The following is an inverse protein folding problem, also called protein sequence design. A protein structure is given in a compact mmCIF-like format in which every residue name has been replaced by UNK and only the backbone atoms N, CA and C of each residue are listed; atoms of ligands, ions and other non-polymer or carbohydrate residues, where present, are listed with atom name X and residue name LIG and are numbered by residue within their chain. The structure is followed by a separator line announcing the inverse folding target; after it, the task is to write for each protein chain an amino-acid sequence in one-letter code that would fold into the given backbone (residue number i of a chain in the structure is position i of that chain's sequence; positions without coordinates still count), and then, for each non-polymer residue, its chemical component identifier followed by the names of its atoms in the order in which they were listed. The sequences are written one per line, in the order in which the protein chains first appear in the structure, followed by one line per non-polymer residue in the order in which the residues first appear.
data_IF_876092438141
#
_entry.id   IF_876092438141
#
_cell.length_a   1.000
_cell.length_b   1.000
_cell.length_c   1.000
_cell.angle_alpha   90.00
_cell.angle_beta   90.00
_cell.angle_gamma   90.00
#
_symmetry.space_group_name_H-M   'P 1'
#
loop_
_entity.id
_entity.type
_entity.pdbx_description
1 polymer ?
#
# COMPACT_ATOMS: atom_id res chain seq x y z
N UNK A 1 2.27 -9.73 -18.97
CA UNK A 1 3.17 -8.21 -18.55
C UNK A 1 2.78 -7.27 -19.59
N UNK A 2 2.66 -6.01 -19.34
CA UNK A 2 2.40 -5.01 -20.06
C UNK A 2 3.80 -4.09 -20.48
N UNK A 3 4.58 -3.48 -21.53
CA UNK A 3 5.48 -2.77 -21.00
C UNK A 3 5.12 -1.35 -21.33
N UNK A 4 5.61 -0.49 -20.45
CA UNK A 4 5.60 0.64 -20.16
C UNK A 4 6.50 1.49 -20.65
N UNK A 5 6.32 2.88 -21.72
CA UNK A 5 7.03 3.91 -21.69
C UNK A 5 8.26 4.34 -20.70
N UNK A 6 7.37 4.32 -19.18
CA UNK A 6 7.52 4.75 -17.87
C UNK A 6 8.83 3.83 -17.68
N UNK A 7 9.47 3.04 -18.15
CA UNK A 7 10.33 2.15 -17.52
C UNK A 7 10.31 1.04 -16.93
N UNK A 8 8.72 0.65 -16.28
CA UNK A 8 8.04 -0.28 -15.07
C UNK A 8 7.09 -1.02 -15.91
N UNK A 9 6.84 -2.57 -16.20
CA UNK A 9 5.87 -3.50 -16.09
C UNK A 9 4.32 -3.03 -15.52
N UNK A 10 3.92 -3.76 -15.93
CA UNK A 10 2.25 -3.54 -15.39
C UNK A 10 1.87 -4.74 -15.33
N UNK A 11 0.80 -5.32 -14.60
CA UNK A 11 0.07 -6.34 -14.74
C UNK A 11 -1.22 -6.16 -14.59
N UNK A 12 -2.18 -5.51 -15.26
CA UNK A 12 -3.52 -4.88 -15.07
C UNK A 12 -4.56 -5.90 -15.02
N UNK A 13 -5.31 -5.23 -14.25
CA UNK A 13 -7.08 -5.84 -13.63
C UNK A 13 -7.93 -5.47 -14.08
N UNK A 14 -9.38 -5.66 -13.74
CA UNK A 14 -10.43 -4.96 -14.49
C UNK A 14 -11.60 -5.56 -13.41
N UNK A 15 -12.54 -5.08 -13.76
CA UNK A 15 -13.92 -5.27 -13.24
C UNK A 15 -14.12 -6.71 -12.62
N UNK A 16 -13.80 -7.47 -13.70
CA UNK A 16 -13.77 -9.14 -13.17
C UNK A 16 -13.47 -9.92 -12.29
N UNK A 17 -12.30 -9.22 -12.26
CA UNK A 17 -11.36 -9.87 -10.56
C UNK A 17 -12.06 -8.82 -9.64
N UNK A 18 -12.72 -8.84 -9.60
CA UNK A 18 -14.02 -8.87 -8.03
C UNK A 18 -14.89 -10.21 -8.31
N UNK A 19 -15.31 -10.21 -9.30
CA UNK A 19 -16.02 -12.17 -9.45
C UNK A 19 -14.93 -12.71 -9.06
N UNK A 20 -13.65 -12.65 -9.22
CA UNK A 20 -12.69 -14.02 -8.27
C UNK A 20 -13.06 -14.28 -7.25
N UNK A 21 -13.80 -13.20 -6.14
CA UNK A 21 -13.56 -13.50 -4.67
C UNK A 21 -14.91 -14.41 -4.69
N UNK A 22 -15.43 -14.85 -5.36
CA UNK A 22 -17.06 -15.89 -5.42
C UNK A 22 -16.44 -17.31 -6.09
N UNK A 23 -15.65 -16.44 -7.02
CA UNK A 23 -15.04 -18.03 -7.83
C UNK A 23 -14.24 -19.11 -6.88
N UNK A 24 -12.91 -18.61 -6.11
CA UNK A 24 -11.88 -18.74 -5.36
C UNK A 24 -12.42 -19.59 -4.09
N UNK A 25 -13.20 -20.90 -4.37
CA UNK A 25 -13.62 -21.16 -3.14
C UNK A 25 -12.65 -22.94 -2.74
N UNK A 26 -11.78 -23.12 -3.75
CA UNK A 26 -10.45 -24.04 -3.60
C UNK A 26 -9.37 -24.12 -2.46
N UNK A 27 -8.86 -25.15 -2.18
CA UNK A 27 -8.15 -25.03 -0.86
C UNK A 27 -6.78 -24.65 -2.28
N UNK A 28 -6.11 -23.97 -1.09
CA UNK A 28 -4.82 -23.05 -1.63
C UNK A 28 -4.76 -21.99 -2.67
N UNK A 29 -7.02 -21.38 -2.89
CA UNK A 29 -6.77 -20.01 -3.26
C UNK A 29 -6.21 -18.97 -2.47
N UNK A 30 -5.52 -18.61 -1.36
CA UNK A 30 -5.04 -17.57 -0.83
C UNK A 30 -3.31 -17.70 -1.03
N UNK A 31 -2.77 -18.59 -2.22
CA UNK A 31 -1.27 -18.77 -2.53
C UNK A 31 -1.46 -18.07 -4.11
N UNK A 32 -2.79 -18.13 -4.97
CA UNK A 32 -2.85 -17.86 -6.28
C UNK A 32 -2.01 -16.71 -7.13
N UNK A 33 -1.67 -15.80 -6.64
CA UNK A 33 -1.03 -14.40 -6.96
C UNK A 33 0.49 -15.14 -6.01
N UNK A 34 0.78 -15.61 -5.19
CA UNK A 34 2.28 -15.89 -5.05
C UNK A 34 3.00 -16.82 -6.00
N UNK A 35 1.60 -17.74 -6.33
CA UNK A 35 2.29 -19.28 -7.93
C UNK A 35 2.46 -18.37 -9.11
N UNK A 36 1.39 -17.22 -9.29
CA UNK A 36 1.83 -16.36 -10.23
C UNK A 36 3.02 -15.71 -11.07
N UNK A 37 3.37 -15.39 -9.70
CA UNK A 37 3.90 -14.26 -9.52
C UNK A 37 5.89 -14.86 -9.31
N UNK A 38 5.73 -16.07 -8.71
CA UNK A 38 6.80 -16.49 -8.68
C UNK A 38 8.37 -16.79 -9.77
N UNK A 39 7.53 -16.97 -11.00
CA UNK A 39 8.13 -16.88 -12.04
C UNK A 39 9.41 -15.82 -12.26
N UNK A 40 8.35 -14.79 -12.19
CA UNK A 40 9.00 -13.48 -12.81
C UNK A 40 9.88 -12.74 -11.75
N UNK A 41 9.67 -12.73 -10.49
CA UNK A 41 9.71 -12.48 -9.33
C UNK A 41 11.47 -11.82 -8.83
N UNK A 42 12.45 -12.77 -9.41
CA UNK A 42 13.54 -12.79 -9.71
C UNK A 42 13.95 -11.57 -10.54
N UNK A 43 13.28 -11.04 -11.64
CA UNK A 43 13.63 -10.07 -12.64
C UNK A 43 13.08 -8.39 -12.01
N UNK A 44 12.66 -8.49 -11.42
CA UNK A 44 12.01 -7.04 -10.71
C UNK A 44 12.86 -6.60 -9.23
N UNK A 45 13.41 -5.84 -8.81
CA UNK A 45 13.86 -4.96 -7.68
C UNK A 45 12.97 -4.81 -6.88
N UNK A 46 11.75 -4.28 -7.75
CA UNK A 46 10.15 -4.29 -6.65
C UNK A 46 9.09 -4.46 -7.22
N UNK A 47 8.02 -4.95 -6.77
CA UNK A 47 6.69 -5.57 -7.22
C UNK A 47 5.85 -5.04 -6.27
N UNK A 48 4.80 -4.11 -6.92
CA UNK A 48 4.17 -3.38 -6.24
C UNK A 48 2.68 -3.77 -6.11
N UNK A 49 1.85 -4.54 -4.86
CA UNK A 49 0.86 -4.52 -5.43
C UNK A 49 -0.76 -3.59 -4.64
N UNK A 50 -1.09 -3.22 -5.59
CA UNK A 50 -2.60 -2.66 -5.45
C UNK A 50 -3.61 -3.52 -5.24
N UNK A 51 -4.17 -3.19 -3.68
CA UNK A 51 -5.07 -4.24 -3.51
C UNK A 51 -6.95 -3.24 -3.29
N UNK A 52 -7.45 -3.79 -3.43
CA UNK A 52 -9.00 -3.65 -2.94
C UNK A 52 -9.32 -2.91 -1.52
N UNK A 53 -10.13 -1.84 -1.06
CA UNK A 53 -10.09 -2.07 0.30
C UNK A 53 -10.53 -2.86 1.31
N UNK A 54 -11.49 -4.28 0.51
CA UNK A 54 -11.96 -5.22 1.47
C UNK A 54 -10.56 -6.13 1.32
N UNK A 55 -10.72 -6.69 2.98
CA UNK A 55 -10.21 -7.67 3.58
C UNK A 55 -10.32 -9.05 2.84
N UNK A 56 -10.71 -9.35 1.78
CA UNK A 56 -11.46 -10.37 1.21
C UNK A 56 -10.15 -11.42 0.52
N UNK A 57 -10.12 -12.23 0.09
CA UNK A 57 -9.61 -13.42 -0.69
C UNK A 57 -8.16 -12.91 -1.35
N UNK A 58 -8.77 -11.52 -1.97
CA UNK A 58 -7.55 -10.68 -3.08
C UNK A 58 -6.65 -10.28 -2.14
N UNK A 59 -7.32 -9.35 -1.11
CA UNK A 59 -6.14 -8.98 -0.64
C UNK A 59 -5.29 -9.66 0.92
N UNK A 60 -5.77 -10.89 1.13
CA UNK A 60 -5.18 -11.93 1.10
C UNK A 60 -4.18 -12.87 0.56
N UNK A 61 -4.51 -12.91 -0.72
CA UNK A 61 -3.38 -13.32 -1.64
C UNK A 61 -2.36 -12.40 -1.94
N UNK A 62 -2.61 -11.32 -1.97
CA UNK A 62 -1.87 -10.01 -2.12
C UNK A 62 -0.54 -10.12 -0.55
N UNK A 63 -1.35 -10.36 0.31
CA UNK A 63 -0.27 -10.65 1.92
C UNK A 63 0.65 -11.50 1.79
N UNK A 64 0.05 -13.06 1.45
CA UNK A 64 0.35 -14.27 1.15
C UNK A 64 1.84 -14.26 0.40
N UNK A 65 1.74 -13.22 -0.83
CA UNK A 65 2.72 -13.37 -1.56
C UNK A 65 3.77 -11.96 -1.30
N UNK A 66 3.02 -10.85 -0.51
CA UNK A 66 4.12 -9.86 -0.32
C UNK A 66 5.64 -10.20 0.72
N UNK A 67 6.26 -9.51 0.93
CA UNK A 67 7.73 -9.62 1.89
C UNK A 67 6.83 -8.15 2.47
N UNK A 68 6.29 -7.07 1.97
CA UNK A 68 6.19 -6.13 3.39
C UNK A 68 4.78 -5.54 2.71
N UNK A 69 3.78 -4.79 3.59
CA UNK A 69 2.66 -3.95 3.68
C UNK A 69 3.14 -3.10 3.99
N UNK A 70 2.84 -1.79 3.10
CA UNK A 70 2.45 -0.37 3.38
C UNK A 70 0.89 0.04 3.22
N UNK A 71 0.81 0.72 4.63
CA UNK A 71 -0.51 1.19 4.80
C UNK A 71 -0.49 2.51 4.68
N UNK A 72 -1.23 3.13 3.10
CA UNK A 72 -1.57 4.62 3.46
C UNK A 72 -3.23 4.28 4.03
N UNK A 73 -3.06 5.80 4.67
CA UNK A 73 -4.06 6.35 5.25
C UNK A 73 -4.46 7.49 5.32
N UNK A 74 -5.69 8.21 5.29
CA UNK A 74 -5.85 9.26 5.40
C UNK A 74 -6.00 9.95 7.45
N UNK A 75 -6.03 11.35 7.46
CA UNK A 75 -6.84 11.38 8.73
C UNK A 75 -7.70 11.75 9.20
N UNK A 76 -8.54 10.50 9.27
CA UNK A 76 -9.69 10.09 9.34
C UNK A 76 -9.52 9.27 10.69
N UNK A 77 -11.27 9.33 11.19
CA UNK A 77 -11.22 9.01 12.91
C UNK A 77 -11.82 7.69 12.23
N UNK A 78 -11.95 6.99 11.07
CA UNK A 78 -11.94 5.65 10.91
C UNK A 78 -10.96 4.62 10.33
N UNK A 79 -10.14 5.67 10.38
CA UNK A 79 -8.60 5.55 10.12
C UNK A 79 -7.74 4.44 11.30
N UNK A 80 -8.27 4.36 12.33
CA UNK A 80 -7.43 3.39 13.59
C UNK A 80 -8.35 2.17 13.72
N UNK A 81 -9.54 1.91 13.26
CA UNK A 81 -10.47 0.94 13.20
C UNK A 81 -9.99 -0.22 12.12
N UNK A 82 -9.82 0.47 10.86
CA UNK A 82 -9.23 0.06 9.60
C UNK A 82 -7.83 -0.87 9.69
N UNK A 83 -7.06 -0.16 10.18
CA UNK A 83 -5.58 -0.79 10.77
C UNK A 83 -5.64 -1.58 11.91
N UNK A 84 -6.32 -1.64 12.90
CA UNK A 84 -6.90 -2.85 13.69
C UNK A 84 -7.00 -4.01 13.17
N UNK A 85 -8.19 -3.94 12.22
CA UNK A 85 -8.72 -5.03 10.85
C UNK A 85 -8.06 -5.51 10.12
N UNK A 86 -7.04 -4.68 9.54
CA UNK A 86 -5.72 -4.71 8.82
C UNK A 86 -5.32 -5.74 9.70
N UNK A 87 -4.85 -5.45 10.68
CA UNK A 87 -3.60 -6.22 11.38
C UNK A 87 -3.94 -7.56 11.62
N UNK A 88 -5.26 -7.72 11.59
CA UNK A 88 -5.91 -9.20 12.29
C UNK A 88 -5.67 -9.82 11.43
N UNK A 89 -6.12 -9.70 10.11
CA UNK A 89 -6.10 -10.15 8.34
C UNK A 89 -4.60 -10.18 8.23
N UNK A 90 -3.29 -9.33 8.63
CA UNK A 90 -2.10 -9.71 8.77
C UNK A 90 -1.59 -10.65 9.28
N UNK A 91 -1.91 -11.06 10.51
CA UNK A 91 -1.80 -11.99 12.03
C UNK A 91 -1.81 -13.18 11.07
N UNK A 92 -3.02 -13.37 11.03
CA UNK A 92 -3.72 -14.74 10.32
C UNK A 92 -2.68 -14.84 9.24
N UNK A 93 -2.54 -14.37 8.08
CA UNK A 93 -1.31 -14.75 6.91
C UNK A 93 0.06 -14.75 7.68
N UNK A 94 0.08 -14.31 8.16
CA UNK A 94 1.71 -14.80 9.43
C UNK A 94 1.42 -15.44 9.64
N UNK A 95 0.41 -15.89 9.95
CA UNK A 95 0.53 -17.65 10.93
C UNK A 95 -0.14 -19.06 9.93
N UNK A 96 -0.68 -18.71 8.85
CA UNK A 96 -1.02 -19.56 8.24
C UNK A 96 -0.65 -19.56 6.84
N UNK A 97 0.33 -18.52 6.32
CA UNK A 97 0.06 -18.53 5.08
C UNK A 97 1.52 -17.59 4.41
N UNK A 98 2.13 -17.02 5.00
CA UNK A 98 3.13 -15.93 5.04
C UNK A 98 3.99 -15.44 6.56
N UNK A 99 4.50 -16.37 6.92
CA UNK A 99 5.38 -15.94 8.00
C UNK A 99 5.90 -14.92 8.07
N UNK A 100 6.71 -14.80 6.45
CA UNK A 100 8.01 -13.34 6.96
C UNK A 100 6.99 -12.56 5.94
N UNK A 101 5.84 -12.37 6.29
CA UNK A 101 5.23 -11.53 5.64
C UNK A 101 4.90 -10.19 6.99
N UNK A 102 5.37 -8.70 6.27
CA UNK A 102 5.40 -7.85 8.00
C UNK A 102 4.98 -6.14 7.32
N UNK A 103 4.24 -5.43 8.09
CA UNK A 103 3.70 -3.96 7.93
C UNK A 103 4.70 -3.42 8.48
N UNK A 104 5.24 -3.03 7.11
CA UNK A 104 6.48 -2.03 6.62
C UNK A 104 6.22 -0.38 7.61
N UNK A 105 5.01 -0.12 7.77
CA UNK A 105 5.07 1.31 8.12
C UNK A 105 3.48 1.57 7.70
N UNK A 106 3.08 2.74 8.20
CA UNK A 106 1.93 3.48 8.05
C UNK A 106 2.34 5.04 6.98
N UNK A 107 2.14 5.51 6.33
CA UNK A 107 2.20 6.71 5.42
C UNK A 107 0.56 7.18 4.98
N UNK A 108 0.92 8.66 5.86
CA UNK A 108 -0.27 9.34 6.12
C UNK A 108 -0.16 10.53 4.72
N UNK A 109 -1.31 10.06 3.82
CA UNK A 109 -2.00 10.79 2.66
C UNK A 109 -2.86 11.54 2.70
N UNK A 110 -3.08 12.68 2.00
CA UNK A 110 -4.52 13.74 2.02
C UNK A 110 -3.85 14.31 3.61
N UNK A 111 -2.86 14.98 3.70
CA UNK A 111 -2.65 15.20 5.07
C UNK A 111 -2.25 16.82 5.21
N UNK A 112 -3.32 17.50 6.10
CA UNK A 112 -3.34 18.59 6.37
C UNK A 112 -2.31 18.54 7.67
N UNK A 113 -0.92 19.18 7.84
CA UNK A 113 -0.46 19.19 9.19
C UNK A 113 -0.92 20.49 9.97
N UNK A 114 -1.50 21.53 9.35
CA UNK A 114 -2.52 22.88 10.15
C UNK A 114 -3.85 22.20 10.64
N UNK A 115 -4.49 21.32 10.38
CA UNK A 115 -5.89 20.93 10.64
C UNK A 115 -5.96 20.04 12.24
N UNK A 116 -6.64 20.74 13.01
CA UNK A 116 -6.63 19.89 14.32
C UNK A 116 -6.82 19.07 14.68
N UNK A 117 -7.71 18.20 13.40
CA UNK A 117 -7.99 16.74 13.82
C UNK A 117 -6.76 16.08 13.14
N UNK A 118 -6.47 16.37 12.19
CA UNK A 118 -5.10 15.84 11.98
C UNK A 118 -4.26 15.64 12.86
N UNK A 119 -3.57 16.49 13.84
CA UNK A 119 -2.61 16.02 14.93
C UNK A 119 -3.59 15.19 15.58
N UNK A 120 -4.59 15.19 16.48
CA UNK A 120 -5.39 14.15 16.93
C UNK A 120 -4.94 12.41 16.86
N UNK A 121 -5.41 12.79 15.24
CA UNK A 121 -5.10 11.08 14.94
C UNK A 121 -4.00 10.98 14.87
N UNK A 122 -3.27 11.73 14.30
CA UNK A 122 -1.52 11.38 14.66
C UNK A 122 -1.36 10.78 15.82
N UNK A 123 -1.57 11.45 16.92
CA UNK A 123 -1.75 11.09 17.78
C UNK A 123 -1.88 9.77 18.25
N UNK A 124 -3.21 9.46 17.86
CA UNK A 124 -3.98 7.76 18.05
C UNK A 124 -3.29 6.81 17.19
N UNK A 125 -2.81 7.43 16.12
CA UNK A 125 -1.79 6.39 14.89
C UNK A 125 -0.56 6.07 15.92
N UNK A 126 0.06 7.15 16.67
CA UNK A 126 0.86 6.32 17.30
C UNK A 126 0.83 5.20 17.95
N UNK A 127 -0.16 5.60 19.04
CA UNK A 127 -0.45 4.21 19.88
C UNK A 127 -0.96 2.87 19.27
N UNK A 128 -1.81 3.20 18.17
CA UNK A 128 -2.05 1.86 17.10
C UNK A 128 -0.55 1.61 16.56
N UNK A 129 0.46 2.36 16.23
CA UNK A 129 1.91 1.99 15.97
C UNK A 129 2.35 1.22 16.84
N UNK A 130 2.06 1.29 17.78
CA UNK A 130 2.83 0.22 18.82
C UNK A 130 2.17 -0.90 19.26
N UNK A 131 0.94 -0.96 19.15
CA UNK A 131 0.48 -2.26 19.15
C UNK A 131 0.54 -2.64 17.78
N UNK A 132 0.69 -2.40 16.96
CA UNK A 132 0.63 -3.13 15.86
C UNK A 132 2.23 -3.52 15.42
N UNK A 133 3.17 -3.31 16.35
CA UNK A 133 4.34 -3.12 15.77
C UNK A 133 4.91 -2.72 14.63
N UNK A 134 4.33 -1.76 14.53
CA UNK A 134 4.80 -1.10 12.63
C UNK A 134 4.77 0.53 12.58
N UNK A 135 6.15 1.28 12.28
CA UNK A 135 6.48 2.52 12.25
C UNK A 135 5.32 3.23 11.73
N UNK A 136 5.11 4.23 12.06
CA UNK A 136 4.71 5.53 11.22
C UNK A 136 5.80 6.65 10.50
N UNK A 137 5.96 6.42 8.33
CA UNK A 137 6.44 7.41 7.90
C UNK A 137 6.63 8.84 8.99
N UNK A 138 8.17 9.48 8.87
CA UNK A 138 8.00 10.84 9.26
C UNK A 138 7.40 11.66 8.46
N UNK A 139 7.81 11.42 6.89
CA UNK A 139 7.07 12.09 5.99
C UNK A 139 5.51 11.81 5.95
N UNK A 140 4.67 12.47 5.11
CA UNK A 140 3.48 12.46 4.62
C UNK A 140 3.37 12.61 3.46
N UNK A 141 2.52 12.93 2.57
CA UNK A 141 1.76 13.07 1.37
C UNK A 141 0.13 14.07 1.56
N UNK A 142 1.00 15.51 1.62
CA UNK A 142 -0.07 16.55 1.45
C UNK A 142 -1.19 16.28 0.06
N UNK A 143 -2.47 16.92 0.83
CA UNK A 143 -3.76 17.02 0.10
C UNK A 143 -2.88 18.20 -0.93
N UNK A 144 -3.04 17.46 -2.61
CA UNK A 144 -2.84 18.80 -3.43
C UNK A 144 -3.79 18.73 -4.83
N UNK A 145 -4.29 19.59 -5.40
CA UNK A 145 -5.00 19.47 -6.73
C UNK A 145 -4.37 18.70 -7.44
N UNK A 146 -2.84 18.93 -7.75
CA UNK A 146 -1.87 18.67 -8.60
C UNK A 146 -2.16 16.76 -8.92
N UNK A 147 -2.35 15.95 -8.06
CA UNK A 147 -2.48 14.88 -8.02
C UNK A 147 -3.74 14.61 -8.37
N UNK A 148 -4.76 15.06 -8.10
CA UNK A 148 -5.99 14.79 -9.03
C UNK A 148 -6.09 15.05 -10.71
N UNK A 149 -5.51 16.47 -11.04
CA UNK A 149 -5.21 16.60 -12.52
C UNK A 149 -4.08 15.85 -13.27
N UNK A 150 -2.88 15.16 -12.19
CA UNK A 150 -2.20 14.21 -12.84
C UNK A 150 -3.31 13.10 -13.00
N UNK A 151 -3.87 12.27 -12.17
CA UNK A 151 -4.93 11.29 -12.28
C UNK A 151 -5.80 11.66 -13.29
N UNK A 152 -6.14 12.84 -14.27
CA UNK A 152 -7.66 13.25 -14.50
C UNK A 152 -6.48 13.23 -16.37
N UNK A 153 -5.55 13.44 -16.62
CA UNK A 153 -4.65 13.49 -17.31
C UNK A 153 -3.81 11.96 -17.72
N UNK A 154 -4.05 10.96 -16.89
CA UNK A 154 -3.30 9.49 -16.93
C UNK A 154 -1.50 9.88 -16.71
N UNK A 155 -1.40 10.73 -16.25
CA UNK A 155 0.36 11.03 -15.99
C UNK A 155 0.13 11.26 -14.64
N UNK A 156 1.82 10.58 -14.42
CA UNK A 156 2.55 10.44 -13.17
C UNK A 156 2.15 11.79 -12.71
N UNK A 157 2.84 12.25 -11.06
CA UNK A 157 3.36 13.37 -10.42
C UNK A 157 4.11 13.90 -10.77
N UNK A 158 5.20 13.38 -11.31
CA UNK A 158 6.87 13.26 -11.71
C UNK A 158 7.10 14.40 -12.72
N UNK A 159 6.19 13.71 -14.07
CA UNK A 159 5.90 14.31 -15.13
C UNK A 159 5.03 15.42 -15.20
N UNK A 160 3.17 15.24 -14.48
CA UNK A 160 2.68 16.19 -15.13
C UNK A 160 3.42 17.23 -14.08
N UNK A 161 3.51 17.45 -12.49
CA UNK A 161 3.87 18.74 -11.66
C UNK A 161 5.06 18.27 -10.64
N UNK A 162 6.58 17.80 -11.76
CA UNK A 162 7.31 17.07 -10.76
C UNK A 162 8.31 18.12 -10.07
N UNK A 163 8.16 19.34 -10.22
CA UNK A 163 8.32 20.59 -9.33
C UNK A 163 7.65 21.38 -8.30
N UNK A 164 6.14 20.41 -8.22
CA UNK A 164 5.28 20.47 -7.08
C UNK A 164 5.54 20.05 -5.65
N UNK A 165 5.23 20.50 -4.68
CA UNK A 165 5.54 20.62 -3.61
C UNK A 165 4.95 18.82 -3.03
N UNK A 166 4.07 18.36 -3.93
CA UNK A 166 3.54 17.25 -3.26
C UNK A 166 4.46 15.98 -3.86
N UNK A 167 5.02 16.21 -5.10
CA UNK A 167 6.17 15.70 -5.80
C UNK A 167 7.32 15.64 -4.98
N UNK A 168 7.52 16.55 -4.07
CA UNK A 168 8.75 16.59 -3.06
C UNK A 168 8.05 15.22 -2.15
N UNK A 169 7.13 15.52 -1.59
CA UNK A 169 6.90 14.86 -0.34
C UNK A 169 6.75 13.31 -1.02
N UNK A 170 6.35 12.94 -2.25
CA UNK A 170 6.61 11.43 -2.83
C UNK A 170 8.09 11.26 -2.70
N UNK A 171 9.12 12.29 -2.99
CA UNK A 171 10.14 12.22 -3.50
C UNK A 171 10.73 11.89 -2.23
N UNK A 172 10.55 12.48 -1.19
CA UNK A 172 11.14 12.27 0.41
C UNK A 172 10.52 10.96 0.94
N UNK A 173 9.39 10.29 0.85
CA UNK A 173 8.77 9.31 0.98
C UNK A 173 9.59 8.21 0.67
N UNK A 174 9.85 8.06 -0.55
CA UNK A 174 10.73 7.14 -1.41
C UNK A 174 11.84 6.89 -0.61
N UNK A 175 12.42 8.13 -0.79
CA UNK A 175 13.78 7.85 -0.18
C UNK A 175 13.63 7.07 1.48
N UNK A 176 12.92 7.73 2.53
CA UNK A 176 12.86 7.23 3.61
C UNK A 176 12.33 5.48 3.64
N UNK A 177 11.70 5.20 2.69
CA UNK A 177 11.21 3.69 2.71
C UNK A 177 12.02 3.14 2.15
N UNK A 178 13.19 3.35 1.20
CA UNK A 178 14.16 2.93 0.58
C UNK A 178 15.67 2.74 1.52
N UNK A 179 15.65 3.59 2.92
CA UNK A 179 16.76 3.52 3.37
C UNK A 179 16.39 2.51 4.72
N UNK A 180 14.69 2.08 4.81
CA UNK A 180 14.36 0.75 5.79
C UNK A 180 14.53 -0.32 5.20
N UNK A 181 15.15 -0.72 3.76
CA UNK A 181 14.55 -1.63 3.23
C UNK A 181 16.16 -2.06 2.87
N UNK A 182 16.39 -0.73 2.95
CA UNK A 182 18.58 -1.31 2.87
C UNK A 182 18.82 -1.50 3.95
N UNK A 183 18.57 -1.32 5.10
CA UNK A 183 19.01 -0.76 6.22
C UNK A 183 19.04 -2.18 6.87
#
# INVERSE_FOLDING_TARGET
IQHTKGGYDVVPANIMLAGAEQELSQTGKEHRLKEAVAPVAGEYDFIVIDTPPSLGVLTVNAFTCATDILIPTTAGIFATAGISQLNETVTSVQKYCNPGVKIRGILFTKFNPRANISRQIKELAEQLSEYISAPIYKTYIRAAVAVEEAQANRADIFDYAGKSTVADDYRAFIEEFLKGVYA
#
